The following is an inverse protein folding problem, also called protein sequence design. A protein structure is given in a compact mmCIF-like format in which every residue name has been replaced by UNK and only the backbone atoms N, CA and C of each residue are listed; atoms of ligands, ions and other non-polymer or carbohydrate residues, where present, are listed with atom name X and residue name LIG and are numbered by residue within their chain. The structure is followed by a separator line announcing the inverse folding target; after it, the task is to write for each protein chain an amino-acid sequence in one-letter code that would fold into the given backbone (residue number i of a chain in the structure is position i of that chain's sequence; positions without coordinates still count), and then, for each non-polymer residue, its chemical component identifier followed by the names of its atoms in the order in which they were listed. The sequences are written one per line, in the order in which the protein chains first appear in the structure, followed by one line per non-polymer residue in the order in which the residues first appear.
data_IF_924062548623
#
_entry.id   IF_924062548623
#
_cell.length_a   1.000
_cell.length_b   1.000
_cell.length_c   1.000
_cell.angle_alpha   90.00
_cell.angle_beta   90.00
_cell.angle_gamma   90.00
#
_symmetry.space_group_name_H-M   'P 1'
#
loop_
_entity.id
_entity.type
_entity.pdbx_description
1 polymer ?
#
# COMPACT_ATOMS: atom_id res chain seq x y z
N UNK A 1 -22.95 21.09 50.59
CA UNK A 1 -22.91 20.27 51.80
C UNK A 1 -22.16 19.06 52.11
N UNK A 2 -21.02 18.73 51.66
CA UNK A 2 -19.66 19.16 52.43
C UNK A 2 -18.61 19.55 51.64
N UNK A 3 -17.97 20.72 52.17
CA UNK A 3 -16.60 20.86 51.43
C UNK A 3 -15.22 19.83 51.23
N UNK A 4 -14.20 20.11 51.15
CA UNK A 4 -13.07 19.47 50.92
C UNK A 4 -11.89 19.63 51.23
N UNK A 5 -11.15 18.51 51.19
CA UNK A 5 -9.56 18.63 52.50
C UNK A 5 -8.76 18.74 51.77
N UNK A 6 -7.77 19.92 51.47
CA UNK A 6 -6.57 19.59 51.42
C UNK A 6 -5.64 19.37 51.85
N UNK A 7 -3.97 18.90 51.31
CA UNK A 7 -3.37 18.45 52.02
C UNK A 7 -2.20 19.48 51.33
N UNK A 8 -1.43 20.72 52.08
CA UNK A 8 -0.34 21.41 51.76
C UNK A 8 0.84 19.92 52.28
N UNK A 9 2.11 19.75 51.35
CA UNK A 9 3.04 19.68 52.40
C UNK A 9 4.55 19.95 51.44
N UNK A 10 5.13 20.73 51.42
CA UNK A 10 6.40 21.42 50.98
C UNK A 10 7.77 20.80 52.19
N UNK A 11 8.52 20.03 51.25
CA UNK A 11 10.10 20.50 51.66
C UNK A 11 11.12 19.29 51.06
N UNK A 12 11.98 20.07 50.91
CA UNK A 12 13.31 19.71 50.11
C UNK A 12 14.43 19.36 51.28
N UNK A 13 15.90 18.98 50.79
CA UNK A 13 16.24 19.14 49.23
C UNK A 13 17.39 17.69 49.90
N UNK A 14 18.67 17.84 49.22
CA UNK A 14 19.75 17.20 49.08
C UNK A 14 20.69 16.04 48.05
N UNK A 15 21.28 16.36 47.32
CA UNK A 15 22.67 15.80 46.35
C UNK A 15 22.66 14.59 46.45
N UNK A 16 22.25 13.71 45.06
CA UNK A 16 23.78 13.06 44.49
C UNK A 16 23.97 12.87 43.42
N UNK A 17 25.30 13.44 42.47
CA UNK A 17 25.84 13.55 41.25
C UNK A 17 25.76 12.34 40.86
N UNK A 18 25.16 11.58 39.71
CA UNK A 18 25.33 10.84 39.01
C UNK A 18 26.17 11.40 37.52
N UNK A 19 27.53 11.20 37.74
CA UNK A 19 28.05 11.35 36.20
C UNK A 19 27.49 10.42 35.13
N UNK A 20 26.44 10.94 34.29
CA UNK A 20 26.08 9.66 33.30
C UNK A 20 27.34 9.83 32.18
N UNK A 21 28.11 8.83 31.87
CA UNK A 21 28.57 9.11 30.78
C UNK A 21 27.94 8.57 29.16
N UNK A 22 27.75 10.12 29.05
CA UNK A 22 27.35 9.89 27.51
C UNK A 22 28.00 8.93 26.60
N UNK A 23 27.33 8.26 26.70
CA UNK A 23 27.23 7.32 24.99
C UNK A 23 26.87 7.54 24.15
N UNK A 24 27.34 8.55 23.40
CA UNK A 24 27.29 8.93 22.50
C UNK A 24 27.38 7.75 21.14
N UNK A 25 26.32 7.39 20.89
CA UNK A 25 26.04 6.42 19.77
C UNK A 25 26.12 7.45 18.68
N UNK A 26 27.10 7.26 17.76
CA UNK A 26 26.76 7.95 16.12
C UNK A 26 25.37 7.68 15.59
N UNK A 27 24.57 8.30 15.92
CA UNK A 27 23.62 8.38 14.57
C UNK A 27 24.30 8.65 13.63
N UNK A 28 24.40 7.32 13.19
CA UNK A 28 24.62 7.41 11.51
C UNK A 28 23.75 7.40 10.59
N UNK A 29 23.04 8.48 10.27
CA UNK A 29 21.78 8.30 9.30
C UNK A 29 21.97 7.34 8.37
N UNK A 30 21.32 6.24 8.06
CA UNK A 30 21.16 4.99 7.36
C UNK A 30 21.09 6.01 6.05
N UNK A 31 21.99 6.12 5.34
CA UNK A 31 21.66 6.42 4.04
C UNK A 31 21.31 5.85 3.57
N UNK A 32 19.83 6.16 3.26
CA UNK A 32 18.70 6.05 1.88
C UNK A 32 19.72 6.02 0.65
N UNK A 33 19.99 4.96 0.38
CA UNK A 33 20.49 5.00 -1.01
C UNK A 33 19.16 5.42 -2.08
N UNK A 34 19.78 6.14 -2.79
CA UNK A 34 18.88 7.16 -3.40
C UNK A 34 18.81 6.00 -4.77
N UNK A 35 18.06 5.80 -5.22
CA UNK A 35 17.52 4.80 -6.75
C UNK A 35 18.60 5.73 -7.68
N UNK A 36 19.28 5.20 -8.65
CA UNK A 36 20.35 5.28 -9.39
C UNK A 36 19.03 6.29 -10.31
N UNK A 37 19.30 7.19 -11.10
CA UNK A 37 18.95 7.82 -12.18
C UNK A 37 18.25 6.98 -13.29
N UNK A 38 19.52 6.18 -13.77
CA UNK A 38 18.88 4.89 -14.54
C UNK A 38 17.89 3.91 -14.29
N UNK A 39 17.96 3.47 -13.11
CA UNK A 39 16.48 3.00 -12.61
C UNK A 39 15.81 3.55 -12.76
N UNK A 40 15.68 4.75 -12.20
CA UNK A 40 14.35 5.63 -11.81
C UNK A 40 13.68 5.77 -13.94
N UNK A 41 14.48 5.80 -14.54
CA UNK A 41 14.17 5.70 -15.91
C UNK A 41 13.52 4.24 -16.11
N UNK A 42 14.02 3.18 -15.81
CA UNK A 42 13.25 1.69 -16.30
C UNK A 42 12.35 2.15 -15.20
N UNK A 43 12.01 1.88 -14.37
CA UNK A 43 10.89 1.99 -13.44
C UNK A 43 9.74 3.07 -14.48
N UNK A 44 10.18 4.19 -14.82
CA UNK A 44 8.90 5.09 -15.66
C UNK A 44 8.70 4.38 -16.55
N UNK A 45 9.47 3.63 -17.77
CA UNK A 45 9.22 3.08 -18.79
C UNK A 45 8.34 1.96 -18.13
N UNK A 46 8.59 1.34 -17.55
CA UNK A 46 7.81 0.20 -16.74
C UNK A 46 6.20 0.43 -16.51
N UNK A 47 5.78 1.40 -16.08
CA UNK A 47 5.21 2.15 -15.51
C UNK A 47 4.23 2.63 -16.73
N UNK A 48 4.82 2.83 -17.71
CA UNK A 48 3.89 3.35 -18.78
C UNK A 48 2.93 2.17 -19.55
N UNK A 49 3.63 0.79 -19.36
CA UNK A 49 3.42 -0.23 -19.74
C UNK A 49 1.62 0.16 -18.91
N UNK A 50 1.61 0.03 -17.87
CA UNK A 50 0.84 0.39 -17.34
C UNK A 50 -0.72 0.92 -17.20
N UNK A 51 0.16 2.12 -18.02
CA UNK A 51 -1.28 3.92 -19.20
C UNK A 51 -2.22 2.28 -19.88
N UNK A 52 -1.92 1.43 -20.03
CA UNK A 52 -2.65 0.69 -21.03
C UNK A 52 -4.41 0.26 -20.83
N UNK A 53 -3.78 -0.21 -18.78
CA UNK A 53 -5.11 -0.21 -18.64
C UNK A 53 -5.92 0.64 -17.96
N UNK A 54 -5.49 1.97 -17.78
CA UNK A 54 -6.48 3.38 -17.58
C UNK A 54 -7.36 3.35 -17.78
N UNK A 55 -8.63 3.31 -17.56
CA UNK A 55 -9.89 4.13 -17.65
C UNK A 55 -10.88 3.22 -17.71
N UNK A 56 -11.97 3.15 -18.09
CA UNK A 56 -13.32 2.90 -17.80
C UNK A 56 -13.42 1.05 -18.43
N UNK A 57 -14.00 -0.26 -18.12
CA UNK A 57 -13.40 -1.48 -18.36
C UNK A 57 -15.35 -1.92 -18.70
N UNK A 58 -15.97 -2.28 -18.88
CA UNK A 58 -17.08 -3.29 -18.88
C UNK A 58 -16.44 -4.50 -19.16
N UNK A 59 -16.90 -5.48 -17.84
CA UNK A 59 -16.25 -6.53 -17.42
C UNK A 59 -17.65 -7.91 -17.13
N UNK A 60 -17.62 -8.89 -17.87
CA UNK A 60 -18.52 -9.72 -17.79
C UNK A 60 -17.27 -11.07 -17.54
N UNK A 61 -17.79 -11.61 -16.02
CA UNK A 61 -17.16 -12.33 -15.97
C UNK A 61 -18.21 -14.44 -15.33
N UNK A 62 -17.48 -15.00 -16.69
CA UNK A 62 -18.40 -16.46 -16.62
C UNK A 62 -17.65 -17.41 -15.67
N UNK A 63 -17.84 -17.96 -14.36
CA UNK A 63 -17.38 -18.88 -13.85
C UNK A 63 -18.46 -20.31 -13.85
N UNK A 64 -17.67 -21.49 -14.35
CA UNK A 64 -18.27 -22.30 -14.62
C UNK A 64 -18.76 -23.79 -13.57
N UNK A 65 -18.34 -23.06 -12.02
CA UNK A 65 -18.15 -23.97 -10.92
C UNK A 65 -19.08 -23.83 -10.05
N UNK A 66 -19.29 -25.15 -8.91
CA UNK A 66 -19.92 -26.33 -9.64
C UNK A 66 -21.05 -25.93 -10.20
N UNK A 67 -21.60 -24.97 -10.07
CA UNK A 67 -22.66 -24.37 -10.53
C UNK A 67 -22.28 -23.03 -11.47
N UNK A 68 -22.77 -22.71 -12.89
CA UNK A 68 -22.39 -21.64 -13.55
C UNK A 68 -23.13 -20.46 -12.73
N UNK A 69 -21.77 -19.67 -12.58
CA UNK A 69 -22.57 -18.00 -12.48
C UNK A 69 -21.99 -16.68 -13.46
N UNK A 70 -22.84 -15.76 -13.28
CA UNK A 70 -22.17 -14.65 -14.42
C UNK A 70 -22.28 -13.58 -13.35
N UNK A 71 -20.82 -12.83 -13.78
CA UNK A 71 -21.23 -11.33 -12.77
C UNK A 71 -20.33 -10.33 -13.65
N UNK A 72 -21.04 -9.33 -13.55
CA UNK A 72 -21.24 -8.42 -14.45
C UNK A 72 -20.46 -6.44 -13.81
N UNK A 73 -19.79 -5.61 -14.39
CA UNK A 73 -19.31 -5.24 -13.40
C UNK A 73 -18.94 -3.80 -14.45
N UNK A 74 -18.68 -2.58 -13.73
CA UNK A 74 -18.06 -1.42 -14.66
C UNK A 74 -16.68 -0.70 -13.91
N UNK A 75 -15.36 -1.56 -14.18
CA UNK A 75 -14.03 -1.58 -13.61
C UNK A 75 -13.48 0.15 -13.81
N UNK A 76 -12.90 0.87 -13.15
CA UNK A 76 -11.92 1.87 -13.49
C UNK A 76 -11.27 1.78 -12.81
N UNK A 77 -9.88 2.17 -13.64
CA UNK A 77 -8.67 2.13 -13.02
C UNK A 77 -7.95 3.47 -13.53
N UNK A 78 -7.35 3.69 -12.04
CA UNK A 78 -7.10 5.37 -12.03
C UNK A 78 -5.28 4.68 -11.29
N UNK A 79 -4.92 6.07 -11.80
CA UNK A 79 -3.49 6.36 -10.84
C UNK A 79 -3.78 6.35 -9.28
N UNK A 80 -2.88 6.35 -8.51
CA UNK A 80 -3.36 6.82 -7.15
C UNK A 80 -1.76 6.80 -6.65
N UNK A 81 -1.40 7.44 -5.30
CA UNK A 81 -0.58 7.67 -4.33
C UNK A 81 0.82 8.27 -5.60
N UNK A 82 0.47 9.25 -6.24
CA UNK A 82 1.30 10.24 -6.64
C UNK A 82 1.79 9.04 -8.29
N UNK A 83 0.95 8.68 -8.91
CA UNK A 83 1.76 7.59 -10.01
C UNK A 83 2.19 6.50 -9.86
N UNK A 84 2.15 6.06 -8.46
CA UNK A 84 3.10 5.10 -8.12
C UNK A 84 2.06 3.40 -8.11
N UNK A 85 0.78 3.64 -8.06
CA UNK A 85 0.11 2.34 -7.73
C UNK A 85 -1.31 2.94 -9.42
N UNK A 86 -1.40 1.92 -10.12
CA UNK A 86 -2.46 1.69 -10.62
C UNK A 86 -3.81 1.14 -9.87
N UNK A 87 -4.85 1.65 -9.01
CA UNK A 87 -5.68 0.97 -8.44
C UNK A 87 -7.17 1.23 -9.38
N UNK A 88 -7.63 -0.52 -9.19
CA UNK A 88 -8.90 -0.47 -9.79
C UNK A 88 -9.89 -0.86 -9.00
N UNK A 89 -11.33 -0.02 -9.70
CA UNK A 89 -12.62 -0.14 -8.61
C UNK A 89 -13.74 -0.74 -9.27
N UNK A 90 -13.88 -2.08 -9.63
CA UNK A 90 -15.09 -2.91 -9.91
C UNK A 90 -15.87 -2.47 -9.43
N UNK A 91 -16.77 -1.18 -8.85
CA UNK A 91 -17.95 -0.87 -8.37
C UNK A 91 -18.51 -2.08 -7.66
N UNK A 92 -20.15 -2.24 -7.50
CA UNK A 92 -20.41 -3.31 -6.85
C UNK A 92 -20.87 -4.13 -8.30
N UNK A 93 -20.82 -5.35 -8.33
CA UNK A 93 -20.88 -6.55 -9.18
C UNK A 93 -22.59 -6.62 -8.98
N UNK A 94 -22.71 -7.09 -10.32
CA UNK A 94 -24.21 -7.66 -10.58
C UNK A 94 -24.86 -8.78 -9.28
N UNK A 95 -23.96 -9.39 -9.11
CA UNK A 95 -24.01 -10.44 -7.65
C UNK A 95 -23.39 -9.80 -6.07
N UNK A 96 -23.35 -8.38 -6.15
CA UNK A 96 -23.43 -7.42 -4.65
C UNK A 96 -22.24 -7.23 -4.25
N UNK A 97 -21.21 -7.86 -5.16
CA UNK A 97 -19.66 -8.21 -4.66
C UNK A 97 -19.06 -7.11 -5.10
N UNK A 98 -18.07 -6.51 -4.56
CA UNK A 98 -16.95 -5.58 -5.15
C UNK A 98 -15.31 -5.66 -5.06
N UNK A 99 -14.66 -5.87 -6.01
CA UNK A 99 -13.29 -5.76 -5.83
C UNK A 99 -12.04 -4.35 -5.99
N UNK A 100 -11.31 -4.03 -5.00
CA UNK A 100 -10.74 -3.41 -5.15
C UNK A 100 -9.32 -4.13 -5.65
N UNK A 101 -8.45 -3.41 -6.48
CA UNK A 101 -7.17 -4.13 -7.29
C UNK A 101 -5.87 -2.89 -6.88
N UNK A 102 -4.84 -3.46 -6.93
CA UNK A 102 -3.72 -2.69 -7.06
C UNK A 102 -2.72 -3.00 -7.45
N UNK A 103 -2.00 -2.05 -8.82
CA UNK A 103 -1.27 -3.06 -9.57
C UNK A 103 0.64 -2.00 -9.86
N UNK A 104 1.71 -2.75 -9.48
CA UNK A 104 2.54 -1.31 -10.19
C UNK A 104 3.47 -2.54 -10.82
N UNK A 105 4.63 -1.81 -10.80
CA UNK A 105 5.94 -2.19 -10.94
C UNK A 105 7.09 -2.52 -10.05
N UNK A 106 7.55 -3.88 -9.56
CA UNK A 106 8.39 -3.98 -8.93
C UNK A 106 9.98 -3.72 -9.19
N UNK A 107 10.46 -3.03 -9.21
CA UNK A 107 12.11 -2.80 -9.94
C UNK A 107 13.24 -3.89 -9.29
N UNK A 108 13.17 -4.32 -8.29
CA UNK A 108 14.06 -5.14 -7.80
C UNK A 108 13.71 -6.76 -8.51
N UNK A 109 12.53 -6.82 -8.70
CA UNK A 109 11.95 -8.53 -8.99
C UNK A 109 11.37 -8.03 -10.56
N UNK A 110 11.59 -7.27 -11.13
CA UNK A 110 11.42 -6.43 -12.44
C UNK A 110 10.06 -7.58 -13.00
N UNK A 111 8.89 -7.01 -11.51
CA UNK A 111 7.65 -7.57 -12.64
C UNK A 111 6.48 -6.92 -11.79
N UNK A 112 5.72 -7.35 -12.44
CA UNK A 112 4.20 -6.74 -12.08
C UNK A 112 2.65 -6.99 -11.20
N UNK A 113 3.27 -7.03 -9.87
CA UNK A 113 2.44 -7.49 -8.47
C UNK A 113 1.45 -6.71 -8.48
N UNK A 114 0.03 -7.80 -8.55
CA UNK A 114 -1.12 -7.43 -8.65
C UNK A 114 -1.89 -8.12 -7.46
N UNK A 115 -2.47 -7.11 -6.56
CA UNK A 115 -3.40 -7.65 -5.12
C UNK A 115 -4.67 -7.04 -5.79
N UNK A 116 -5.52 -8.15 -4.95
CA UNK A 116 -7.20 -7.69 -5.46
C UNK A 116 -7.91 -8.14 -4.24
N UNK A 117 -8.40 -7.05 -3.41
CA UNK A 117 -8.95 -6.97 -2.24
C UNK A 117 -10.64 -6.93 -2.66
N UNK A 118 -11.51 -8.48 -2.25
CA UNK A 118 -12.88 -8.36 -2.20
C UNK A 118 -13.75 -7.92 -1.18
N UNK A 119 -14.56 -7.40 -1.73
CA UNK A 119 -15.32 -7.27 -0.54
C UNK A 119 -16.10 -8.12 0.31
N UNK A 120 -15.97 -9.64 0.07
CA UNK A 120 -16.05 -11.01 0.85
C UNK A 120 -15.23 -11.20 1.73
N UNK A 121 -13.96 -10.20 1.46
CA UNK A 121 -12.40 -10.50 2.74
C UNK A 121 -11.37 -11.23 1.73
N UNK A 122 -12.17 -11.73 0.82
CA UNK A 122 -10.81 -12.62 0.49
C UNK A 122 -9.89 -11.36 -0.49
N UNK A 123 -8.89 -12.15 -0.25
CA UNK A 123 -7.21 -11.52 -0.70
C UNK A 123 -7.12 -12.25 -2.21
N UNK A 124 -6.53 -12.01 -3.02
CA UNK A 124 -5.33 -12.62 -4.23
C UNK A 124 -4.19 -11.88 -4.22
N UNK A 125 -3.39 -12.57 -4.28
CA UNK A 125 -1.63 -11.75 -4.88
C UNK A 125 -1.36 -12.41 -5.65
N UNK A 126 -1.62 -12.29 -7.15
CA UNK A 126 -1.48 -12.86 -8.59
C UNK A 126 0.26 -12.93 -8.38
N UNK A 127 0.66 -14.03 -8.92
CA UNK A 127 2.42 -14.06 -9.12
C UNK A 127 3.00 -13.06 -9.75
N UNK A 128 3.84 -12.84 -10.05
CA UNK A 128 4.73 -11.88 -10.29
C UNK A 128 4.53 -12.12 -11.76
N UNK A 129 4.25 -11.27 -12.66
CA UNK A 129 4.23 -11.56 -14.01
C UNK A 129 5.36 -10.35 -14.79
N UNK A 130 6.41 -11.29 -15.59
CA UNK A 130 6.42 -10.09 -16.71
C UNK A 130 6.27 -10.00 -18.05
N UNK A 131 6.88 -8.64 -18.33
CA UNK A 131 6.05 -8.13 -19.78
C UNK A 131 7.24 -7.84 -20.79
N UNK A 132 7.20 -8.25 -21.74
CA UNK A 132 8.19 -8.16 -22.55
C UNK A 132 7.82 -7.00 -24.06
N UNK A 133 8.02 -5.96 -24.45
CA UNK A 133 7.60 -5.31 -25.66
C UNK A 133 8.41 -5.71 -27.31
N UNK A 134 9.09 -6.69 -27.10
CA UNK A 134 10.22 -7.28 -27.76
C UNK A 134 9.37 -7.80 -29.40
#
# INVERSE_FOLDING_TARGET
MREPAKCLGICSPFWHSCALAALIWPWTPAAIAQPSSATAVEVAAALKVLDRWRGRWQVTTTTTQPVASVAKSLTTNTWILGDRFLQGDSGVKSDGTRDLSMMTFDAVARSYPLWIFTSTGVVYYLADGEWDES
#
